data_IF_904709516006
#
_entry.id   IF_904709516006
#
_cell.length_a   1.000
_cell.length_b   1.000
_cell.length_c   1.000
_cell.angle_alpha   90.00
_cell.angle_beta   90.00
_cell.angle_gamma   90.00
#
_symmetry.space_group_name_H-M   'P 1'
#
loop_
_entity.id
_entity.type
_entity.pdbx_description
1 polymer ?
#
# COMPACT_ATOMS: atom_id res chain seq x y z
N UNK A 1 -17.32 -39.15 23.04
CA UNK A 1 -16.14 -39.13 22.32
C UNK A 1 -16.08 -39.24 20.75
N UNK A 2 -16.18 -38.19 19.88
CA UNK A 2 -15.89 -38.04 19.13
C UNK A 2 -14.89 -36.68 18.92
N UNK A 3 -14.47 -37.14 19.02
CA UNK A 3 -13.26 -36.10 17.74
C UNK A 3 -13.20 -35.65 16.65
N UNK A 4 -13.62 -34.91 16.70
CA UNK A 4 -13.32 -33.84 15.19
C UNK A 4 -12.11 -32.92 14.81
N UNK A 5 -10.91 -33.42 14.85
CA UNK A 5 -10.04 -33.24 15.11
C UNK A 5 -9.89 -32.20 13.59
N UNK A 6 -10.68 -31.43 13.04
CA UNK A 6 -11.07 -30.23 11.89
C UNK A 6 -9.27 -29.84 11.93
N UNK A 7 -8.67 -30.38 11.24
CA UNK A 7 -7.15 -30.73 10.80
C UNK A 7 -6.92 -29.48 9.63
N UNK A 8 -6.68 -28.14 10.40
CA UNK A 8 -6.07 -26.90 9.82
C UNK A 8 -4.61 -27.30 9.14
N UNK A 9 -5.21 -27.81 8.12
CA UNK A 9 -4.09 -28.35 6.87
C UNK A 9 -3.11 -27.52 6.80
N UNK A 10 -3.04 -25.68 7.05
CA UNK A 10 -2.62 -24.68 6.50
C UNK A 10 -2.44 -23.60 7.81
N UNK A 11 -1.16 -23.49 8.41
CA UNK A 11 -1.01 -22.08 9.68
C UNK A 11 -1.45 -20.57 8.65
N UNK A 12 -1.70 -19.98 9.23
CA UNK A 12 -1.99 -18.15 8.99
C UNK A 12 -0.89 -17.70 7.52
N UNK A 13 0.25 -18.10 8.51
CA UNK A 13 1.31 -17.31 7.30
C UNK A 13 1.29 -18.63 5.77
N UNK A 14 1.48 -19.44 6.14
CA UNK A 14 0.85 -20.78 4.79
C UNK A 14 0.14 -19.90 3.84
N UNK A 15 -1.11 -19.83 4.01
CA UNK A 15 -2.28 -19.51 3.70
C UNK A 15 -1.69 -17.71 2.85
N UNK A 16 -1.11 -16.92 3.60
CA UNK A 16 -0.42 -15.95 3.35
C UNK A 16 0.44 -16.53 1.96
N UNK A 17 1.63 -17.30 2.25
CA UNK A 17 2.51 -17.08 0.86
C UNK A 17 1.76 -18.28 0.03
N UNK A 18 0.94 -19.00 0.03
CA UNK A 18 0.44 -19.52 -1.22
C UNK A 18 -0.31 -18.47 -1.66
N UNK A 19 -1.42 -17.81 -0.62
CA UNK A 19 -1.95 -15.99 -2.20
C UNK A 19 -1.16 -15.87 -2.47
N UNK A 20 -0.02 -15.15 -2.11
CA UNK A 20 1.31 -14.22 -2.46
C UNK A 20 1.57 -15.60 -4.10
N UNK A 21 1.91 -16.80 -3.93
CA UNK A 21 2.26 -17.31 -4.86
C UNK A 21 1.63 -17.46 -6.25
N UNK A 22 -0.48 -17.68 -5.58
CA UNK A 22 -1.27 -17.72 -6.88
C UNK A 22 -1.37 -16.29 -7.41
N UNK A 23 -0.98 -14.98 -6.77
CA UNK A 23 -1.27 -14.03 -7.09
C UNK A 23 -0.22 -13.82 -8.54
N UNK A 24 1.21 -14.08 -8.04
CA UNK A 24 2.32 -14.26 -9.05
C UNK A 24 2.34 -15.21 -10.11
N UNK A 25 1.61 -16.53 -9.86
CA UNK A 25 1.49 -17.87 -11.05
C UNK A 25 0.35 -16.81 -11.98
N UNK A 26 -1.08 -16.68 -11.69
CA UNK A 26 -1.87 -15.50 -12.48
C UNK A 26 -1.22 -14.80 -13.43
N UNK A 27 -0.69 -13.68 -12.20
CA UNK A 27 0.27 -12.71 -12.47
C UNK A 27 0.86 -13.39 -14.28
N UNK A 28 1.89 -14.00 -13.94
CA UNK A 28 2.77 -14.55 -15.17
C UNK A 28 2.02 -14.66 -16.38
N UNK A 29 1.15 -15.73 -15.59
CA UNK A 29 0.18 -16.16 -16.86
C UNK A 29 -0.69 -15.42 -17.65
N UNK A 30 -1.22 -14.43 -17.38
CA UNK A 30 -1.97 -13.13 -17.60
C UNK A 30 -0.88 -12.18 -18.71
N UNK A 31 0.50 -11.90 -17.74
CA UNK A 31 1.69 -10.78 -18.60
C UNK A 31 2.23 -11.90 -19.53
N UNK A 32 2.49 -13.29 -19.71
CA UNK A 32 2.96 -13.93 -20.93
C UNK A 32 1.88 -13.83 -22.11
N UNK A 33 0.96 -13.22 -21.74
CA UNK A 33 -0.30 -13.50 -23.12
C UNK A 33 0.09 -12.21 -24.43
N UNK A 34 -0.54 -12.36 -25.66
CA UNK A 34 -0.26 -11.40 -26.37
C UNK A 34 -0.99 -9.92 -26.36
N UNK A 35 -1.73 -10.04 -25.60
CA UNK A 35 -2.54 -9.00 -25.13
C UNK A 35 -2.08 -8.33 -24.30
N UNK A 36 -1.40 -8.69 -23.48
CA UNK A 36 -0.81 -7.80 -22.40
C UNK A 36 0.81 -7.17 -23.23
N UNK A 37 1.19 -7.56 -24.01
CA UNK A 37 1.84 -6.66 -24.90
C UNK A 37 1.74 -5.63 -25.94
N UNK A 38 2.51 -4.56 -26.11
CA UNK A 38 2.27 -2.94 -26.56
C UNK A 38 2.17 -3.67 -28.59
N UNK A 39 2.99 -4.44 -28.19
CA UNK A 39 3.38 -5.30 -30.12
C UNK A 39 2.96 -6.67 -30.02
N UNK A 40 1.72 -6.73 -29.11
CA UNK A 40 0.91 -7.59 -29.28
C UNK A 40 1.45 -9.58 -29.89
N UNK A 41 2.99 -9.37 -29.41
CA UNK A 41 3.84 -10.41 -29.27
C UNK A 41 3.46 -11.26 -27.73
N UNK A 42 3.93 -12.47 -27.54
CA UNK A 42 4.32 -13.32 -26.05
C UNK A 42 4.77 -12.81 -25.78
N UNK A 43 4.65 -12.24 -23.97
CA UNK A 43 6.25 -11.72 -23.61
C UNK A 43 6.63 -13.05 -22.96
N UNK A 44 7.92 -13.44 -23.00
CA UNK A 44 9.19 -14.01 -22.51
C UNK A 44 8.93 -14.74 -20.87
N UNK A 45 8.45 -15.89 -20.59
CA UNK A 45 8.00 -16.16 -19.81
C UNK A 45 8.48 -15.46 -18.40
N UNK A 46 9.78 -15.60 -18.46
CA UNK A 46 10.70 -15.14 -17.45
C UNK A 46 10.98 -13.84 -17.12
N UNK A 47 10.53 -13.21 -18.44
CA UNK A 47 10.22 -11.54 -18.08
C UNK A 47 9.04 -10.86 -17.49
N UNK A 48 7.81 -11.60 -17.82
CA UNK A 48 6.39 -12.01 -17.02
C UNK A 48 6.51 -12.39 -15.83
N UNK A 49 7.27 -13.13 -15.34
CA UNK A 49 7.24 -13.96 -14.01
C UNK A 49 7.86 -13.05 -13.01
N UNK A 50 8.81 -12.40 -13.13
CA UNK A 50 9.80 -11.05 -12.83
C UNK A 50 9.02 -10.27 -12.26
N UNK A 51 8.31 -10.14 -13.97
CA UNK A 51 7.09 -8.47 -13.04
C UNK A 51 6.36 -8.85 -12.54
N UNK A 52 5.64 -9.75 -12.66
CA UNK A 52 4.18 -10.37 -11.56
C UNK A 52 4.69 -10.24 -10.34
N UNK A 53 6.24 -11.40 -10.23
CA UNK A 53 6.99 -11.32 -8.57
C UNK A 53 6.42 -10.16 -8.06
N UNK A 54 7.57 -8.99 -8.91
CA UNK A 54 8.36 -7.56 -8.41
C UNK A 54 6.87 -6.71 -8.02
N UNK A 55 5.76 -6.63 -9.09
CA UNK A 55 4.66 -5.84 -8.74
C UNK A 55 3.65 -6.66 -7.47
N UNK A 56 3.48 -7.84 -7.58
CA UNK A 56 3.09 -8.54 -6.35
C UNK A 56 3.72 -8.58 -4.66
N UNK A 57 5.22 -8.37 -4.81
CA UNK A 57 5.82 -8.18 -3.64
C UNK A 57 6.37 -6.75 -3.37
N UNK A 58 5.64 -5.87 -4.32
CA UNK A 58 6.00 -4.41 -4.21
C UNK A 58 7.55 -4.52 -4.09
N UNK A 59 8.84 -4.88 -4.87
CA UNK A 59 10.18 -4.42 -4.81
C UNK A 59 10.82 -3.80 -5.83
N UNK A 60 9.72 -2.94 -7.04
CA UNK A 60 9.62 -2.44 -7.97
C UNK A 60 10.59 -2.47 -9.01
N UNK A 61 11.38 -3.19 -9.23
CA UNK A 61 12.43 -4.15 -9.70
C UNK A 61 11.55 -4.23 -11.88
N UNK A 62 11.90 -3.67 -12.61
CA UNK A 62 11.42 -3.94 -14.25
C UNK A 62 12.22 -4.03 -14.93
N UNK A 63 12.27 -5.31 -15.82
CA UNK A 63 13.31 -6.26 -16.56
C UNK A 63 12.74 -5.80 -18.11
N UNK A 64 11.56 -5.00 -18.18
CA UNK A 64 11.17 -3.87 -19.20
C UNK A 64 10.61 -2.77 -19.00
N UNK A 65 10.64 -2.13 -19.63
CA UNK A 65 10.17 -0.91 -19.55
C UNK A 65 8.20 -0.59 -19.30
N UNK A 66 7.67 -0.37 -18.33
CA UNK A 66 6.04 -0.58 -17.48
C UNK A 66 5.54 0.25 -19.07
N UNK A 67 5.75 1.51 -19.26
CA UNK A 67 4.79 2.42 -20.41
C UNK A 67 5.04 1.95 -21.72
N UNK A 68 5.94 1.25 -22.04
CA UNK A 68 6.12 1.19 -23.38
C UNK A 68 5.96 -0.33 -23.96
N UNK A 69 6.26 -1.12 -23.20
CA UNK A 69 6.31 -2.78 -23.56
C UNK A 69 4.99 -3.33 -22.90
N UNK A 70 4.84 -2.67 -21.96
CA UNK A 70 2.69 -3.54 -21.43
C UNK A 70 1.96 -2.49 -22.25
N UNK A 71 0.62 -3.39 -22.85
CA UNK A 71 -0.47 -2.98 -23.79
C UNK A 71 -1.13 -1.99 -22.08
N UNK A 72 -2.10 -1.39 -22.27
CA UNK A 72 -3.30 -0.84 -21.18
C UNK A 72 -3.32 -2.15 -20.80
N UNK A 73 -3.80 -3.17 -21.24
CA UNK A 73 -4.35 -4.40 -20.16
C UNK A 73 -2.89 -4.62 -19.61
N UNK A 74 -2.00 -4.67 -19.89
CA UNK A 74 -0.79 -5.35 -18.80
C UNK A 74 -0.54 -4.71 -18.18
N UNK A 75 -0.38 -3.17 -18.37
CA UNK A 75 -0.21 -2.62 -17.67
C UNK A 75 -1.32 -2.40 -16.26
N UNK A 76 -2.66 -2.71 -16.73
CA UNK A 76 -3.87 -2.63 -15.52
C UNK A 76 -3.50 -3.69 -14.59
N UNK A 77 -3.29 -5.10 -15.59
CA UNK A 77 -2.97 -6.21 -14.63
C UNK A 77 -1.52 -5.57 -13.60
N UNK A 78 -0.38 -5.59 -13.75
CA UNK A 78 0.21 -4.95 -13.21
C UNK A 78 -0.07 -4.06 -12.29
N UNK A 79 -1.00 -2.92 -11.99
CA UNK A 79 -1.46 -2.12 -11.45
C UNK A 79 -2.75 -2.92 -10.57
N UNK A 80 -3.12 -3.92 -10.74
CA UNK A 80 -3.71 -4.88 -10.13
C UNK A 80 -3.26 -5.50 -8.88
N UNK A 81 -1.96 -6.16 -9.40
CA UNK A 81 -1.05 -7.11 -8.17
C UNK A 81 -0.44 -6.13 -7.73
N UNK A 82 0.12 -5.02 -8.30
CA UNK A 82 0.37 -4.38 -7.40
C UNK A 82 -0.44 -3.87 -5.87
N UNK A 83 -1.71 -3.16 -6.13
CA UNK A 83 -2.35 -3.31 -4.97
C UNK A 83 -3.50 -4.51 -4.17
N UNK A 84 -3.17 -5.82 -5.09
CA UNK A 84 -3.83 -7.04 -4.08
C UNK A 84 -2.34 -7.06 -3.23
N UNK A 85 -1.15 -6.91 -3.97
CA UNK A 85 0.25 -7.19 -3.03
C UNK A 85 0.24 -6.45 -1.78
N UNK A 86 0.37 -5.27 -2.05
CA UNK A 86 0.05 -4.08 -0.98
C UNK A 86 -0.88 -3.80 0.04
N UNK A 87 -2.25 -4.53 -0.19
CA UNK A 87 -3.54 -4.97 0.51
C UNK A 87 -3.03 -6.26 1.27
N UNK A 88 -2.39 -6.82 0.93
CA UNK A 88 -2.08 -8.36 1.62
C UNK A 88 -1.03 -8.02 2.32
N UNK A 89 0.10 -7.78 2.00
CA UNK A 89 1.43 -6.96 3.21
C UNK A 89 0.22 -6.04 4.20
N UNK A 90 -0.66 -5.20 3.77
CA UNK A 90 -0.99 -4.33 4.89
C UNK A 90 -1.70 -5.07 6.04
N UNK A 91 -2.30 -6.02 5.41
CA UNK A 91 -3.52 -6.87 6.00
C UNK A 91 -2.95 -7.83 6.72
N UNK A 92 -1.40 -8.73 7.07
CA UNK A 92 -0.79 -9.18 7.21
C UNK A 92 -0.11 -8.69 8.60
N UNK A 93 0.70 -7.28 7.97
CA UNK A 93 0.82 -6.43 8.95
C UNK A 93 0.12 -6.20 10.40
N UNK A 94 -1.29 -5.47 9.88
CA UNK A 94 -2.64 -5.51 11.07
C UNK A 94 -2.64 -6.35 11.84
N UNK A 95 -3.09 -7.95 11.22
CA UNK A 95 -2.94 -9.29 12.22
C UNK A 95 -2.03 -9.64 13.00
N UNK A 96 -0.68 -9.21 12.82
CA UNK A 96 0.69 -9.43 13.43
C UNK A 96 0.59 -8.33 14.21
N UNK A 97 0.58 -7.21 14.24
CA UNK A 97 0.13 -6.00 15.68
C UNK A 97 -0.89 -6.43 16.06
N UNK A 98 -2.27 -6.71 15.59
CA UNK A 98 -3.54 -7.25 16.71
C UNK A 98 -2.81 -8.46 17.55
N UNK A 99 -2.09 -9.19 17.00
CA UNK A 99 -2.18 -10.44 17.86
C UNK A 99 -0.47 -10.75 18.91
N UNK A 100 0.08 -9.29 18.42
CA UNK A 100 0.93 -8.50 19.35
C UNK A 100 0.28 -8.17 20.47
N UNK A 101 -0.23 -7.09 20.03
CA UNK A 101 -1.38 -6.42 20.83
C UNK A 101 -2.20 -7.65 22.03
N UNK A 102 -2.77 -8.55 21.38
CA UNK A 102 -3.76 -9.01 21.95
C UNK A 102 -2.86 -9.83 22.77
N UNK A 103 -1.62 -10.22 23.11
CA UNK A 103 -1.24 -11.19 24.25
C UNK A 103 -0.69 -10.64 25.22
N UNK A 104 -1.04 -9.42 25.23
CA UNK A 104 -1.29 -8.70 26.83
C UNK A 104 -2.20 -8.32 27.17
N UNK A 105 -3.58 -8.96 26.22
CA UNK A 105 -4.69 -8.77 26.99
C UNK A 105 -5.47 -10.41 27.14
N UNK A 106 -4.63 -10.88 27.19
CA UNK A 106 -5.51 -12.40 27.36
C UNK A 106 -5.81 -12.92 28.48
N UNK A 107 -5.09 -12.21 29.38
CA UNK A 107 -5.77 -12.03 30.99
C UNK A 107 -6.93 -11.66 30.96
N UNK A 108 -7.29 -10.31 30.34
CA UNK A 108 -8.90 -10.19 29.95
C UNK A 108 -9.70 -10.90 29.14
N UNK A 109 -9.17 -11.12 28.32
CA UNK A 109 -10.11 -12.02 27.67
C UNK A 109 -10.61 -13.88 27.83
N UNK A 110 -9.94 -14.36 28.93
CA UNK A 110 -10.35 -15.08 29.91
C UNK A 110 -11.62 -14.95 30.83
N UNK A 111 -11.57 -13.72 31.15
CA UNK A 111 -12.40 -12.79 31.70
C UNK A 111 -13.83 -12.48 31.02
N UNK A 112 -13.86 -11.93 29.81
CA UNK A 112 -14.72 -12.13 28.88
C UNK A 112 -15.50 -12.98 27.90
N UNK A 113 -14.54 -14.14 28.03
CA UNK A 113 -14.88 -15.10 27.41
C UNK A 113 -15.72 -16.37 28.21
N UNK A 114 -16.15 -16.15 29.72
CA UNK A 114 -17.09 -16.63 30.24
C UNK A 114 -18.55 -16.15 30.06
N UNK A 115 -18.55 -14.89 29.18
CA UNK A 115 -19.96 -13.96 29.20
C UNK A 115 -20.34 -14.53 27.77
N UNK A 116 -19.95 -15.44 27.32
CA UNK A 116 -20.97 -15.84 25.81
C UNK A 116 -21.09 -15.38 24.71
N UNK A 117 -19.58 -14.36 24.17
CA UNK A 117 -19.73 -13.60 23.42
C UNK A 117 -18.75 -13.81 21.92
N UNK A 118 -19.65 -14.00 21.01
CA UNK A 118 -18.24 -14.58 19.93
C UNK A 118 -17.92 -12.91 19.24
N UNK A 119 -16.10 -13.53 19.47
CA UNK A 119 -15.34 -12.52 19.50
C UNK A 119 -14.82 -12.22 18.21
N UNK A 120 -14.83 -12.74 17.20
CA UNK A 120 -14.33 -13.00 15.78
C UNK A 120 -14.06 -12.13 14.63
N UNK A 121 -15.65 -12.77 14.24
CA UNK A 121 -15.77 -12.26 12.82
C UNK A 121 -15.82 -10.89 12.42
N UNK A 122 -16.99 -10.02 13.20
CA UNK A 122 -16.74 -8.60 13.02
C UNK A 122 -15.84 -7.89 12.90
N UNK A 123 -14.30 -7.84 14.20
CA UNK A 123 -13.27 -7.34 13.43
C UNK A 123 -12.39 -7.34 12.68
N UNK A 124 -12.18 -8.23 12.21
CA UNK A 124 -11.19 -8.52 11.21
C UNK A 124 -12.07 -8.31 9.64
N UNK A 125 -13.03 -8.06 9.27
CA UNK A 125 -14.20 -7.79 8.52
C UNK A 125 -13.69 -6.44 8.19
N UNK A 126 -14.31 -5.83 9.21
CA UNK A 126 -14.49 -3.62 9.78
C UNK A 126 -12.67 -3.50 9.21
N UNK A 127 -11.88 -4.08 10.05
CA UNK A 127 -10.55 -3.71 10.11
C UNK A 127 -10.08 -3.94 8.16
N UNK A 128 -10.44 -4.86 7.86
CA UNK A 128 -9.73 -5.11 6.09
C UNK A 128 -10.83 -3.85 5.32
N UNK A 129 -11.82 -4.09 5.43
CA UNK A 129 -13.13 -2.98 4.69
C UNK A 129 -12.35 -1.70 5.16
N UNK A 130 -12.00 -0.95 6.09
CA UNK A 130 -11.78 0.06 6.73
C UNK A 130 -10.25 0.78 5.81
N UNK A 131 -9.49 -0.73 6.38
CA UNK A 131 -7.91 -0.52 5.22
C UNK A 131 -8.46 -0.56 3.31
N UNK A 132 -8.85 -0.84 3.53
CA UNK A 132 -9.78 -0.30 1.45
C UNK A 132 -9.81 0.59 1.62
N UNK A 133 -10.92 1.35 1.99
CA UNK A 133 -11.14 2.71 2.28
C UNK A 133 -10.15 3.64 2.74
N UNK A 134 -9.69 3.66 3.13
CA UNK A 134 -7.59 4.11 3.69
C UNK A 134 -7.48 4.45 2.42
N UNK A 135 -7.33 3.42 2.06
CA UNK A 135 -5.99 2.77 0.77
C UNK A 135 -6.78 3.87 -0.61
N UNK A 136 -8.18 3.58 -0.95
CA UNK A 136 -8.63 4.24 -2.27
C UNK A 136 -8.83 6.25 -1.77
N UNK A 137 -8.95 6.14 -0.25
CA UNK A 137 -9.29 7.60 0.05
C UNK A 137 -7.76 8.25 -0.68
N UNK A 138 -6.79 7.56 -0.31
CA UNK A 138 -5.47 8.24 -0.43
C UNK A 138 -4.80 8.39 -1.43
N UNK A 139 -4.92 7.17 -2.27
CA UNK A 139 -4.73 6.96 -3.49
C UNK A 139 -5.28 7.79 -4.66
N UNK A 140 -6.77 8.04 -4.00
CA UNK A 140 -7.47 9.05 -4.93
C UNK A 140 -7.29 10.66 -4.55
N UNK A 141 -6.67 10.68 -3.56
CA UNK A 141 -6.05 12.06 -3.38
C UNK A 141 -5.19 12.37 -4.35
N UNK A 142 -3.77 11.83 -4.09
CA UNK A 142 -2.68 11.86 -4.35
C UNK A 142 -3.22 11.70 -6.32
N UNK A 143 -3.74 10.83 -6.47
CA UNK A 143 -3.93 10.58 -8.26
C UNK A 143 -4.74 11.67 -8.67
N UNK A 144 -5.89 12.74 -7.46
CA UNK A 144 -6.65 14.31 -8.32
C UNK A 144 -5.27 14.74 -8.59
N UNK A 145 -4.91 15.37 -7.49
CA UNK A 145 -3.75 16.34 -7.43
C UNK A 145 -2.04 16.17 -8.32
N UNK A 146 -1.61 14.47 -8.85
CA UNK A 146 -1.47 14.23 -9.79
C UNK A 146 -1.71 14.68 -11.64
N UNK A 147 -3.18 14.24 -11.64
CA UNK A 147 -3.75 14.41 -12.62
C UNK A 147 -4.13 15.78 -13.19
N UNK A 148 -4.81 16.47 -12.12
CA UNK A 148 -4.56 18.19 -11.97
C UNK A 148 -3.31 18.78 -12.58
N UNK A 149 -2.20 18.18 -12.19
CA UNK A 149 -0.85 18.70 -12.86
C UNK A 149 -0.21 18.56 -13.60
N UNK A 150 -0.98 17.25 -14.33
CA UNK A 150 -0.48 16.55 -15.49
C UNK A 150 -0.72 17.20 -16.81
N UNK A 151 -2.61 18.05 -16.17
CA UNK A 151 -3.21 18.76 -17.21
C UNK A 151 -2.37 20.06 -17.29
N UNK A 152 -2.33 20.83 -16.63
CA UNK A 152 -2.06 22.17 -16.05
C UNK A 152 -0.84 22.68 -16.55
N UNK A 153 0.00 21.60 -16.51
CA UNK A 153 1.73 22.35 -16.26
C UNK A 153 2.32 21.21 -17.62
N UNK A 154 1.76 20.36 -17.95
CA UNK A 154 2.39 19.47 -18.29
C UNK A 154 1.39 19.08 -20.22
N UNK A 155 0.36 19.18 -20.00
CA UNK A 155 -0.59 19.55 -21.51
C UNK A 155 -1.07 17.98 -21.80
N UNK A 156 -0.91 17.45 -20.65
CA UNK A 156 -1.63 16.06 -21.21
C UNK A 156 -3.00 16.07 -21.20
N UNK A 157 -3.17 15.20 -22.55
CA UNK A 157 -4.56 14.45 -22.26
C UNK A 157 -5.36 14.63 -21.28
N UNK A 158 -6.75 14.90 -20.67
CA UNK A 158 -7.45 14.66 -19.37
C UNK A 158 -7.01 13.01 -19.51
N UNK A 159 -7.67 12.34 -20.17
CA UNK A 159 -7.67 10.81 -19.60
C UNK A 159 -6.41 10.28 -19.57
N UNK A 160 -5.33 10.53 -20.32
CA UNK A 160 -3.97 10.25 -20.46
C UNK A 160 -3.48 10.45 -18.76
N UNK A 161 -3.70 11.98 -17.98
CA UNK A 161 -3.23 12.65 -17.08
C UNK A 161 -4.27 11.70 -15.91
N UNK A 162 -5.49 11.46 -16.13
CA UNK A 162 -5.81 10.69 -14.95
C UNK A 162 -5.63 9.30 -14.76
N UNK A 163 -4.97 8.67 -16.00
CA UNK A 163 -4.69 7.68 -15.79
C UNK A 163 -2.99 7.24 -15.14
N UNK A 164 -2.15 8.14 -15.51
CA UNK A 164 -1.18 8.28 -15.16
C UNK A 164 -1.29 8.83 -13.72
N UNK A 165 -1.88 9.96 -13.02
CA UNK A 165 -1.97 10.01 -11.77
C UNK A 165 -2.31 9.05 -10.89
N UNK A 166 -3.15 8.14 -11.67
CA UNK A 166 -3.73 7.16 -10.55
C UNK A 166 -3.01 6.37 -10.27
N UNK A 167 -2.06 5.62 -12.11
CA UNK A 167 -0.71 4.91 -11.84
C UNK A 167 0.05 4.92 -10.62
N UNK A 168 0.53 6.05 -10.75
CA UNK A 168 1.91 6.58 -9.97
C UNK A 168 0.96 6.69 -8.20
N UNK A 169 -0.13 7.12 -7.85
CA UNK A 169 -0.59 7.14 -6.49
C UNK A 169 -0.54 6.11 -6.40
N UNK A 170 -1.35 5.09 -7.17
CA UNK A 170 -1.22 3.87 -6.80
C UNK A 170 0.27 3.29 -6.42
N UNK A 171 0.76 2.98 -7.23
CA UNK A 171 2.34 2.42 -7.16
C UNK A 171 2.81 2.87 -6.00
N UNK A 172 2.66 4.74 -5.78
CA UNK A 172 3.89 5.49 -4.68
C UNK A 172 3.03 5.01 -3.38
N UNK A 173 1.50 4.55 -3.09
CA UNK A 173 0.82 4.65 -1.76
C UNK A 173 1.18 3.18 -1.44
N UNK A 174 1.41 2.15 -2.31
CA UNK A 174 1.76 0.83 -2.14
C UNK A 174 3.23 0.72 -1.88
N UNK A 175 3.87 1.90 -2.07
CA UNK A 175 5.39 1.34 -1.91
C UNK A 175 6.10 1.05 -3.54
N UNK A 176 5.42 0.71 -4.11
CA UNK A 176 5.53 -0.77 -5.46
C UNK A 176 6.57 -0.03 -6.35
N UNK A 177 7.42 0.98 -6.35
CA UNK A 177 8.32 1.76 -7.32
C UNK A 177 8.17 1.66 -8.65
N UNK A 178 7.08 1.11 -9.23
CA UNK A 178 6.69 0.87 -11.03
C UNK A 178 6.01 2.65 -11.17
N UNK A 179 6.80 3.16 -12.69
CA UNK A 179 6.27 4.08 -13.33
C UNK A 179 5.82 4.11 -14.64
N UNK A 180 5.12 4.91 -15.71
CA UNK A 180 4.86 4.40 -16.85
C UNK A 180 5.68 5.01 -17.63
N UNK A 181 6.92 5.67 -17.42
CA UNK A 181 8.62 6.02 -18.01
C UNK A 181 9.63 5.53 -17.81
N UNK A 182 10.34 5.17 -18.99
CA UNK A 182 11.85 4.67 -18.97
C UNK A 182 12.36 5.64 -17.69
N UNK A 183 12.46 6.92 -17.44
CA UNK A 183 13.00 7.92 -16.99
C UNK A 183 12.81 7.99 -15.14
N UNK A 184 11.47 6.64 -15.30
CA UNK A 184 10.33 6.82 -13.89
C UNK A 184 10.50 8.49 -13.41
N UNK A 185 10.74 9.20 -12.98
CA UNK A 185 10.20 10.69 -11.84
C UNK A 185 11.31 11.44 -12.58
N UNK A 186 12.47 11.25 -12.81
CA UNK A 186 13.47 12.11 -13.60
C UNK A 186 13.39 13.24 -14.21
N UNK A 187 12.26 13.09 -15.17
CA UNK A 187 11.88 14.42 -15.54
C UNK A 187 10.60 15.14 -14.83
N UNK A 188 10.66 14.99 -13.29
CA UNK A 188 9.79 15.74 -12.76
C UNK A 188 10.44 15.99 -11.50
N UNK A 189 12.12 16.24 -11.61
CA UNK A 189 13.23 16.63 -10.35
C UNK A 189 12.66 17.52 -10.00
N UNK A 190 12.17 18.90 -10.43
CA UNK A 190 12.15 19.82 -10.23
C UNK A 190 11.00 20.46 -9.57
N UNK A 191 9.91 19.30 -10.09
CA UNK A 191 8.33 19.51 -9.51
C UNK A 191 7.59 19.32 -8.20
N UNK A 192 7.80 20.43 -7.20
CA UNK A 192 7.59 19.78 -5.89
C UNK A 192 6.02 19.31 -5.63
N UNK A 193 4.92 19.74 -6.36
CA UNK A 193 3.19 19.57 -6.25
C UNK A 193 3.67 18.37 -7.38
N UNK A 194 4.38 17.28 -8.00
CA UNK A 194 4.40 15.76 -8.46
C UNK A 194 4.95 15.43 -7.07
N UNK A 195 6.02 15.47 -6.63
CA UNK A 195 7.25 14.54 -5.68
C UNK A 195 6.67 14.75 -4.51
N UNK A 196 6.00 15.73 -3.74
CA UNK A 196 5.89 15.55 -2.23
C UNK A 196 4.46 15.02 -2.33
N UNK A 197 3.71 15.43 -3.02
CA UNK A 197 2.45 14.01 -2.77
C UNK A 197 2.71 12.63 -2.87
N UNK A 198 3.64 12.31 -3.86
CA UNK A 198 4.25 11.27 -3.91
C UNK A 198 5.14 10.49 -2.89
N UNK A 199 5.72 11.14 -2.24
CA UNK A 199 6.29 11.15 -0.75
C UNK A 199 5.66 11.27 0.10
N UNK A 200 4.69 12.04 0.17
CA UNK A 200 3.43 11.80 1.51
C UNK A 200 2.82 10.91 0.85
N UNK A 201 2.11 9.48 -0.20
CA UNK A 201 1.82 9.04 -0.48
C UNK A 201 2.92 7.28 0.47
N UNK A 202 4.04 7.98 -0.63
CA UNK A 202 4.92 6.44 0.13
C UNK A 202 5.07 6.43 1.66
N UNK A 203 4.85 7.62 2.41
CA UNK A 203 5.16 7.58 3.68
C UNK A 203 4.10 7.08 4.52
N UNK A 204 2.82 7.77 4.25
CA UNK A 204 1.82 7.27 4.31
C UNK A 204 1.52 5.93 4.34
N UNK A 205 1.39 4.89 3.71
CA UNK A 205 1.36 3.46 2.57
C UNK A 205 2.43 2.96 4.00
N UNK A 206 3.53 3.91 3.48
CA UNK A 206 4.44 2.90 4.83
C UNK A 206 3.83 2.50 6.30
N UNK A 207 3.39 3.47 6.85
CA UNK A 207 2.75 3.62 8.24
C UNK A 207 2.00 2.75 8.71
N UNK A 208 1.56 2.05 7.80
CA UNK A 208 0.74 0.58 8.25
C UNK A 208 -0.78 1.16 8.55
N UNK A 209 -1.43 0.09 8.38
CA UNK A 209 -2.97 0.59 8.41
C UNK A 209 -3.25 0.90 9.98
N UNK A 210 -2.46 0.20 11.46
CA UNK A 210 -3.21 0.54 12.75
C UNK A 210 -2.73 1.78 12.82
N UNK A 211 -1.66 2.34 12.33
CA UNK A 211 -1.49 3.52 12.37
C UNK A 211 -2.24 4.80 12.09
N UNK A 212 -2.30 4.36 10.88
CA UNK A 212 -3.25 5.25 9.71
C UNK A 212 -4.87 5.70 10.32
N UNK A 213 -5.55 4.05 11.06
CA UNK A 213 -7.07 4.12 11.67
C UNK A 213 -6.61 4.93 13.10
N UNK A 214 -5.31 5.14 13.78
CA UNK A 214 -5.25 5.93 15.25
C UNK A 214 -5.52 7.42 15.02
N UNK A 215 -4.60 7.32 13.98
CA UNK A 215 -4.40 8.92 12.98
C UNK A 215 -5.71 9.92 12.83
N UNK A 216 -6.17 8.79 11.70
CA UNK A 216 -7.52 9.28 11.23
C UNK A 216 -8.87 9.36 12.58
N UNK A 217 -8.82 8.58 13.69
CA UNK A 217 -9.68 8.61 14.65
C UNK A 217 -10.00 9.54 15.00
N UNK A 218 -8.00 10.30 15.49
CA UNK A 218 -8.23 11.59 16.40
C UNK A 218 -8.27 12.80 15.83
N UNK A 219 -7.87 12.18 14.71
CA UNK A 219 -8.22 13.93 13.36
C UNK A 219 -9.74 13.77 13.60
N UNK A 220 -10.53 13.06 13.38
CA UNK A 220 -12.47 13.02 13.67
C UNK A 220 -12.66 13.91 15.05
N UNK A 221 -11.65 13.04 16.18
CA UNK A 221 -12.36 13.65 17.13
C UNK A 221 -12.26 15.23 17.35
N UNK A 222 -10.73 15.50 16.92
CA UNK A 222 -10.31 17.08 17.50
C UNK A 222 -11.00 17.54 15.96
N UNK A 223 -11.42 17.26 14.68
CA UNK A 223 -12.84 18.51 13.84
C UNK A 223 -14.00 17.76 14.76
N UNK A 224 -14.56 17.07 15.25
CA UNK A 224 -15.67 17.52 15.81
C UNK A 224 -15.79 17.83 17.54
N UNK A 225 -14.81 18.15 18.09
CA UNK A 225 -14.48 18.97 19.24
C UNK A 225 -14.68 20.42 18.84
N UNK A 226 -13.80 20.74 17.63
CA UNK A 226 -13.81 22.33 17.13
C UNK A 226 -15.48 22.42 16.97
N UNK A 227 -15.80 21.62 16.00
CA UNK A 227 -17.16 21.98 15.40
C UNK A 227 -18.00 22.05 16.82
N UNK A 228 -18.19 21.30 17.51
CA UNK A 228 -19.37 21.33 18.29
C UNK A 228 -18.63 21.34 19.63
N UNK A 229 -17.55 21.33 20.15
CA UNK A 229 -17.91 22.04 21.61
C UNK A 229 -17.26 21.05 22.26
N UNK A 230 -17.74 19.47 22.16
CA UNK A 230 -16.96 18.37 22.37
C UNK A 230 -15.36 18.34 23.55
N UNK A 231 -15.40 17.53 24.17
CA UNK A 231 -14.42 17.28 25.10
C UNK A 231 -13.72 16.60 24.00
N UNK A 232 -11.92 17.37 23.95
CA UNK A 232 -11.18 15.96 23.10
C UNK A 232 -10.45 15.17 23.89
N UNK A 233 -11.05 13.69 23.51
CA UNK A 233 -10.36 12.77 24.23
C UNK A 233 -8.64 13.08 24.78
N UNK A 234 -8.03 13.00 25.61
CA UNK A 234 -6.41 13.64 25.56
C UNK A 234 -5.74 12.24 25.80
N UNK A 235 -6.74 11.18 25.33
CA UNK A 235 -5.65 9.75 25.11
C UNK A 235 -4.33 9.66 23.71
N UNK A 236 -3.43 9.42 25.08
CA UNK A 236 -2.40 9.79 24.23
C UNK A 236 -1.87 8.55 23.11
N UNK A 237 -1.58 9.04 22.21
CA UNK A 237 -0.70 7.97 20.93
C UNK A 237 -0.72 6.45 21.52
N UNK A 238 -0.89 5.33 20.86
CA UNK A 238 -0.53 4.15 21.37
C UNK A 238 1.21 4.11 21.13
N UNK A 239 1.76 2.98 22.05
CA UNK A 239 3.35 3.02 22.02
C UNK A 239 3.64 2.87 20.68
N UNK A 240 3.40 1.91 19.95
CA UNK A 240 3.10 1.06 18.78
C UNK A 240 3.48 2.89 17.49
N UNK A 241 2.27 3.11 17.94
CA UNK A 241 2.07 4.47 16.82
C UNK A 241 3.15 5.54 17.34
N UNK A 242 3.39 5.93 17.70
CA UNK A 242 4.57 6.97 18.44
C UNK A 242 5.87 6.43 18.01
N UNK A 243 6.09 4.61 17.80
CA UNK A 243 7.35 4.72 17.56
C UNK A 243 7.54 4.65 16.48
N UNK A 244 6.43 4.19 16.15
CA UNK A 244 6.63 4.13 14.36
C UNK A 244 6.59 5.48 13.66
N UNK A 245 6.00 6.66 13.89
CA UNK A 245 6.34 7.92 13.93
C UNK A 245 7.45 8.38 13.88
N UNK A 246 8.18 8.26 15.42
CA UNK A 246 9.65 8.37 15.77
C UNK A 246 10.66 7.95 14.19
N UNK A 247 10.58 6.57 14.59
CA UNK A 247 10.91 5.91 13.28
C UNK A 247 11.20 6.15 12.14
N UNK A 248 10.17 6.80 11.34
CA UNK A 248 10.13 6.63 10.11
C UNK A 248 10.32 8.02 9.86
N UNK A 249 10.11 9.28 10.77
CA UNK A 249 10.53 10.72 10.91
C UNK A 249 12.31 10.80 11.10
N UNK A 250 12.73 9.72 11.42
CA UNK A 250 14.22 9.85 12.09
C UNK A 250 15.11 9.05 11.05
N UNK A 251 14.42 8.19 10.25
CA UNK A 251 15.09 7.24 8.82
C UNK A 251 14.76 8.33 7.56
N UNK A 252 13.68 8.72 8.02
CA UNK A 252 13.33 10.20 6.52
C UNK A 252 14.29 11.19 6.65
N UNK A 253 14.54 11.78 7.34
CA UNK A 253 15.91 12.98 7.72
C UNK A 253 16.53 12.47 7.74
N UNK A 254 17.14 11.07 8.42
CA UNK A 254 18.75 10.86 8.29
C UNK A 254 19.11 9.85 7.12
N UNK A 255 18.27 9.68 6.17
CA UNK A 255 18.15 9.51 4.61
C UNK A 255 18.21 10.75 3.82
N UNK A 256 17.97 11.46 4.11
CA UNK A 256 17.44 12.96 3.50
C UNK A 256 18.64 13.43 3.22
N UNK A 257 19.26 13.82 4.32
CA UNK A 257 20.53 14.35 5.27
C UNK A 257 21.65 13.47 4.83
N UNK A 258 21.68 12.26 4.70
CA UNK A 258 22.65 11.69 4.16
C UNK A 258 23.13 11.86 2.90
N UNK A 259 21.83 11.96 1.68
CA UNK A 259 21.82 12.40 0.27
C UNK A 259 22.44 13.10 0.21
N UNK A 260 22.00 14.36 0.79
CA UNK A 260 22.35 15.83 0.49
C UNK A 260 23.55 15.79 1.00
N UNK A 261 24.14 15.21 2.26
CA UNK A 261 25.37 15.81 2.13
C UNK A 261 26.97 14.70 1.16
N UNK A 262 26.49 13.68 0.86
CA UNK A 262 27.15 13.18 -0.14
C UNK A 262 26.57 13.64 -1.39
N UNK A 263 25.61 14.09 -2.25
CA UNK A 263 25.34 14.62 -3.53
C UNK A 263 25.72 16.25 -3.80
N UNK A 264 25.92 16.89 -2.04
CA UNK A 264 26.07 18.39 -1.97
C UNK A 264 26.70 18.99 -3.04
N UNK A 265 28.04 18.13 -3.81
CA UNK A 265 28.56 18.67 -5.21
C UNK A 265 28.45 18.38 -6.69
N UNK A 266 27.36 17.26 -6.43
CA UNK A 266 26.79 16.84 -7.56
C UNK A 266 25.65 18.11 -8.55
N UNK A 267 25.07 18.89 -7.44
CA UNK A 267 24.05 19.95 -7.94
C UNK A 267 24.47 21.56 -8.07
#
# INVERSE_FOLDING_TARGET
MNDTASARWFGPAQLTALGFLALILTGTALLSMPFASADGAPTALMSALFTATSATTLTGLVTEDTGSHWSLAGQLIVLALIQAGGLGIMSITSLTGMLLTGRVKLRSRYATAAEGRPILDGGVRRTLVATLLLTFFFEGVVAVILGIRFVTDYGMAPGRATYEGMFHAISGFNNAGFGLRPDSLVSYNTDGWILIPLAGALMIGGLGYPVLSELVRRGRERVRGLIHGAPVSSRRLSITTRMTLKATAFLAVSATLSIALLEWRGF
#
